data_IF_701878719127
#
_entry.id   IF_701878719127
#
_cell.length_a   1.000
_cell.length_b   1.000
_cell.length_c   1.000
_cell.angle_alpha   90.00
_cell.angle_beta   90.00
_cell.angle_gamma   90.00
#
_symmetry.space_group_name_H-M   'P 1'
#
loop_
_entity.id
_entity.type
_entity.pdbx_description
1 polymer ?
#
# COMPACT_ATOMS: atom_id res chain seq x y z
N UNK A 1 -37.01 16.06 -24.22
CA UNK A 1 -35.91 14.70 -24.24
C UNK A 1 -34.63 16.13 -23.53
N UNK A 2 -34.07 15.68 -22.08
CA UNK A 2 -33.43 16.58 -21.62
C UNK A 2 -31.74 15.30 -21.53
N UNK A 3 -31.16 16.73 -22.78
CA UNK A 3 -29.47 16.40 -23.02
C UNK A 3 -28.97 16.07 -21.42
N UNK A 4 -28.30 15.24 -21.39
CA UNK A 4 -27.71 15.07 -19.63
C UNK A 4 -26.37 15.74 -20.44
N UNK A 5 -25.43 16.40 -19.70
CA UNK A 5 -24.67 16.57 -19.49
C UNK A 5 -23.56 15.66 -19.35
N UNK A 6 -22.39 15.43 -20.72
CA UNK A 6 -21.38 15.04 -20.54
C UNK A 6 -20.66 15.55 -19.34
N UNK A 7 -20.27 14.70 -17.89
CA UNK A 7 -19.36 15.59 -17.19
C UNK A 7 -18.53 14.55 -17.43
N UNK A 8 -17.23 15.99 -18.56
CA UNK A 8 -15.68 15.58 -18.57
C UNK A 8 -15.09 15.44 -16.76
N UNK A 9 -14.59 14.65 -16.30
CA UNK A 9 -14.31 14.02 -15.42
C UNK A 9 -12.91 14.84 -15.35
N UNK A 10 -13.02 16.68 -15.18
CA UNK A 10 -11.54 16.90 -15.06
C UNK A 10 -11.02 16.58 -13.85
N UNK A 11 -10.03 16.47 -13.43
CA UNK A 11 -9.05 15.65 -12.47
C UNK A 11 -8.88 16.41 -11.34
N UNK A 12 -10.03 15.97 -10.85
CA UNK A 12 -10.47 16.63 -9.22
C UNK A 12 -10.15 15.74 -8.12
N UNK A 13 -9.04 15.33 -8.03
CA UNK A 13 -8.28 14.16 -7.25
C UNK A 13 -7.24 14.53 -7.06
N UNK A 14 -6.03 14.90 -5.96
CA UNK A 14 -4.51 14.69 -6.04
C UNK A 14 -4.17 13.36 -5.85
N UNK A 15 -4.41 12.02 -6.24
CA UNK A 15 -4.49 10.63 -6.21
C UNK A 15 -3.24 10.65 -6.80
N UNK A 16 -2.62 9.82 -7.20
CA UNK A 16 -1.47 9.65 -8.15
C UNK A 16 -2.48 8.41 -8.88
N UNK A 17 -1.81 7.93 -10.36
CA UNK A 17 -2.10 6.59 -11.12
C UNK A 17 -2.12 5.44 -10.26
N UNK A 18 -3.73 4.44 -10.37
CA UNK A 18 -3.31 3.60 -9.28
C UNK A 18 -3.02 2.47 -10.11
N UNK A 19 -2.15 1.76 -9.57
CA UNK A 19 -1.22 0.84 -10.11
C UNK A 19 -2.17 -0.83 -10.04
N UNK A 20 -1.77 -1.03 -11.31
CA UNK A 20 -2.30 -2.75 -11.23
C UNK A 20 -1.72 -3.76 -10.74
N UNK A 21 -1.81 -4.96 -10.54
CA UNK A 21 -0.82 -6.32 -10.19
C UNK A 21 -0.11 -6.26 -11.12
N UNK A 22 -0.50 -6.36 -12.22
CA UNK A 22 0.49 -6.30 -12.93
C UNK A 22 1.46 -5.80 -13.84
N UNK A 23 0.94 -4.35 -13.64
CA UNK A 23 2.00 -2.97 -13.28
C UNK A 23 2.92 -3.32 -11.87
N UNK A 24 2.51 -3.86 -11.16
CA UNK A 24 3.10 -4.14 -10.05
C UNK A 24 4.29 -5.23 -10.10
N UNK A 25 4.13 -6.08 -10.52
CA UNK A 25 5.01 -7.27 -10.92
C UNK A 25 5.52 -6.82 -12.02
N UNK A 26 5.42 -6.36 -13.02
CA UNK A 26 6.35 -5.75 -14.25
C UNK A 26 7.12 -4.56 -13.84
N UNK A 27 6.81 -4.04 -12.50
CA UNK A 27 8.08 -2.37 -12.08
C UNK A 27 8.89 -3.42 -11.23
N UNK A 28 8.47 -4.87 -10.29
CA UNK A 28 9.35 -5.58 -9.36
C UNK A 28 10.69 -6.45 -9.94
N UNK A 29 12.02 -6.57 -9.44
CA UNK A 29 13.01 -7.39 -10.12
C UNK A 29 12.88 -8.65 -10.03
N UNK A 30 11.82 -8.88 -9.27
CA UNK A 30 11.57 -10.46 -9.63
C UNK A 30 10.66 -11.17 -10.46
N UNK A 31 9.69 -10.19 -11.20
CA UNK A 31 8.88 -10.28 -11.64
C UNK A 31 7.65 -11.96 -11.25
N UNK A 32 7.88 -11.81 -9.98
CA UNK A 32 6.83 -13.05 -8.92
C UNK A 32 5.22 -12.57 -9.10
N UNK A 33 4.66 -13.25 -8.91
CA UNK A 33 2.97 -12.74 -8.33
C UNK A 33 3.10 -12.26 -7.18
N UNK A 34 2.28 -11.06 -7.36
CA UNK A 34 2.22 -10.08 -6.22
C UNK A 34 1.60 -10.69 -4.63
N UNK A 35 1.23 -11.38 -5.15
CA UNK A 35 -0.09 -11.94 -4.24
C UNK A 35 0.24 -13.95 -4.16
N UNK A 36 0.80 -14.29 -2.91
CA UNK A 36 0.69 -15.61 -2.70
C UNK A 36 -0.78 -16.03 -2.37
N UNK A 37 -1.31 -16.74 -3.32
CA UNK A 37 -2.65 -17.62 -2.70
C UNK A 37 -2.96 -18.49 -2.22
N UNK A 38 -1.61 -19.26 -1.46
CA UNK A 38 -1.73 -20.34 -0.66
C UNK A 38 -1.80 -19.71 0.87
N UNK A 39 -1.65 -18.41 1.03
CA UNK A 39 -2.04 -17.67 2.18
C UNK A 39 -3.80 -17.79 2.71
N UNK A 40 -3.59 -18.91 3.80
CA UNK A 40 -4.89 -18.38 4.18
C UNK A 40 -5.60 -17.16 4.92
N UNK A 41 -6.54 -16.86 4.00
CA UNK A 41 -7.85 -15.79 4.74
C UNK A 41 -8.41 -15.44 5.68
N UNK A 42 -7.13 -15.48 6.73
CA UNK A 42 -7.50 -15.19 8.30
C UNK A 42 -6.85 -13.87 8.55
N UNK A 43 -7.67 -13.62 10.47
CA UNK A 43 -7.71 -12.52 10.90
C UNK A 43 -5.77 -12.81 10.86
N UNK A 44 -4.77 -11.29 10.23
CA UNK A 44 -3.83 -11.43 10.82
C UNK A 44 -3.25 -10.64 11.82
N UNK A 45 -1.98 -10.94 12.61
CA UNK A 45 -1.65 -10.04 13.40
C UNK A 45 -1.85 -8.79 13.70
N UNK A 46 -2.83 -8.05 15.12
CA UNK A 46 -3.28 -7.22 14.93
C UNK A 46 -2.19 -5.52 15.07
N UNK A 47 -1.03 -5.86 14.78
CA UNK A 47 0.05 -4.83 14.03
C UNK A 47 0.21 -4.69 13.17
N UNK A 48 0.20 -5.88 12.21
CA UNK A 48 0.23 -6.11 10.93
C UNK A 48 1.67 -7.12 10.71
N UNK A 49 1.84 -7.21 9.49
CA UNK A 49 3.27 -8.32 8.93
C UNK A 49 4.02 -8.11 9.34
N UNK A 50 5.30 -9.12 10.25
CA UNK A 50 6.12 -8.50 11.33
C UNK A 50 7.27 -8.25 9.92
N UNK A 51 6.80 -9.09 8.26
CA UNK A 51 7.81 -8.77 7.60
C UNK A 51 7.90 -7.67 6.85
N UNK A 52 6.68 -6.62 6.73
CA UNK A 52 5.75 -5.46 6.24
C UNK A 52 6.73 -4.48 7.48
N UNK A 53 6.29 -4.86 8.44
CA UNK A 53 7.21 -3.84 9.65
C UNK A 53 8.59 -3.44 9.98
N UNK A 54 9.39 -4.55 9.27
CA UNK A 54 10.74 -4.26 8.93
C UNK A 54 10.87 -3.75 8.09
N UNK A 55 10.36 -3.64 6.87
CA UNK A 55 10.73 -3.28 5.64
C UNK A 55 10.59 -1.49 5.65
N UNK A 56 9.23 -1.59 6.33
CA UNK A 56 9.21 0.28 6.49
C UNK A 56 10.52 0.79 7.60
N UNK A 57 10.52 0.27 9.19
CA UNK A 57 11.42 0.38 9.45
C UNK A 57 12.69 0.40 8.95
N UNK A 58 13.53 -0.11 7.89
CA UNK A 58 14.70 0.26 7.24
C UNK A 58 14.44 1.07 6.56
N UNK A 59 13.51 1.21 5.52
CA UNK A 59 13.16 2.10 4.72
C UNK A 59 13.15 4.11 5.49
N UNK A 60 12.79 3.99 6.92
CA UNK A 60 12.29 5.34 7.09
C UNK A 60 13.26 5.04 8.17
N UNK A 61 14.56 4.01 9.19
CA UNK A 61 15.28 4.51 9.99
C UNK A 61 16.34 5.53 9.49
N UNK A 62 16.85 6.13 10.48
CA UNK A 62 17.75 7.39 10.25
C UNK A 62 19.19 7.14 11.27
N UNK A 63 19.88 7.36 10.70
CA UNK A 63 21.16 7.49 12.05
C UNK A 63 20.81 8.06 13.90
N UNK A 64 19.84 9.43 13.58
CA UNK A 64 19.63 9.94 15.09
C UNK A 64 18.64 9.10 15.43
N UNK A 65 17.67 8.66 14.50
CA UNK A 65 16.34 7.53 15.16
C UNK A 65 16.36 6.18 14.35
N UNK A 66 16.73 5.23 14.94
CA UNK A 66 17.06 3.95 15.10
C UNK A 66 15.70 3.38 14.77
N UNK A 67 14.83 2.67 14.03
CA UNK A 67 13.76 2.07 13.92
C UNK A 67 13.82 0.41 13.92
N UNK A 68 12.90 0.01 14.53
CA UNK A 68 13.03 -1.73 14.25
C UNK A 68 11.08 -1.75 14.24
N UNK A 69 10.63 -3.45 13.83
CA UNK A 69 9.41 -3.43 13.33
C UNK A 69 8.80 -3.08 14.74
N UNK A 70 9.46 -2.60 16.13
CA UNK A 70 8.05 -2.22 17.22
C UNK A 70 8.16 -1.15 17.10
N UNK A 71 8.80 -0.11 16.10
CA UNK A 71 8.15 1.07 16.17
C UNK A 71 7.19 1.50 14.79
N UNK A 72 6.73 0.22 14.27
CA UNK A 72 5.67 0.45 13.35
C UNK A 72 4.29 -0.36 13.61
N UNK A 73 3.18 -0.09 13.52
CA UNK A 73 2.15 -0.67 12.98
C UNK A 73 1.37 0.16 11.62
N UNK A 74 0.74 -1.03 10.92
CA UNK A 74 0.25 -1.27 9.98
C UNK A 74 -1.71 -0.77 10.06
N UNK A 75 -1.72 0.41 9.35
CA UNK A 75 -3.28 0.94 9.67
C UNK A 75 -3.60 0.67 7.81
N UNK A 76 -5.60 0.69 8.12
CA UNK A 76 -6.17 0.78 7.03
C UNK A 76 -5.93 1.90 6.32
N UNK A 77 -4.87 2.45 6.08
CA UNK A 77 -4.50 3.87 5.00
C UNK A 77 -3.86 5.03 5.96
N UNK A 78 -3.83 6.26 5.94
CA UNK A 78 -3.08 7.08 5.97
C UNK A 78 -4.20 8.07 7.20
N UNK A 79 -5.66 7.70 6.90
CA UNK A 79 -6.30 8.55 7.49
C UNK A 79 -6.56 7.82 9.07
N UNK A 80 -6.40 6.36 8.77
CA UNK A 80 -6.90 5.65 10.00
C UNK A 80 -5.46 5.65 11.29
N UNK A 81 -4.17 5.91 10.13
CA UNK A 81 -3.13 6.48 11.33
C UNK A 81 -2.83 7.79 11.84
N UNK A 82 -3.60 9.31 11.64
CA UNK A 82 -3.72 10.01 12.00
C UNK A 82 -4.93 9.75 13.43
#
# INVERSE_FOLDING_TARGET
>A
MHDIPEFELDQVGSAPYALSLDNLRDLSCTKLSPIDTDIPLSYAPSLGSVELRKRLAEIYSTDEAPLSENNVIITPGSIMAN
#
